data_IF_568419126795
#
_entry.id   IF_568419126795
#
_cell.length_a   1.000
_cell.length_b   1.000
_cell.length_c   1.000
_cell.angle_alpha   90.00
_cell.angle_beta   90.00
_cell.angle_gamma   90.00
#
_symmetry.space_group_name_H-M   'P 1'
#
loop_
_entity.id
_entity.type
_entity.pdbx_description
1 polymer ?
#
# COMPACT_ATOMS: atom_id res chain seq x y z
N UNK A 1 -18.51 -9.13 -21.13
CA UNK A 1 -19.99 -9.69 -21.03
C UNK A 1 -20.59 -9.07 -20.03
N UNK A 2 -21.88 -9.03 -20.46
CA UNK A 2 -22.92 -8.26 -19.07
C UNK A 2 -23.55 -9.04 -19.22
N UNK A 3 -23.79 -9.25 -17.55
CA UNK A 3 -24.93 -10.01 -17.20
C UNK A 3 -25.93 -9.40 -15.97
N UNK A 4 -27.01 -10.44 -16.08
CA UNK A 4 -27.91 -9.96 -14.92
C UNK A 4 -28.25 -10.76 -13.67
N UNK A 5 -28.64 -10.43 -12.56
CA UNK A 5 -28.63 -11.15 -11.40
C UNK A 5 -29.05 -12.90 -11.54
N UNK A 6 -28.19 -13.56 -10.98
CA UNK A 6 -28.16 -14.80 -10.59
C UNK A 6 -27.80 -15.44 -12.45
N UNK A 7 -27.37 -14.66 -13.16
CA UNK A 7 -25.98 -15.48 -13.56
C UNK A 7 -24.82 -16.33 -12.91
N UNK A 8 -23.92 -16.94 -13.63
CA UNK A 8 -23.10 -17.10 -13.28
C UNK A 8 -21.77 -17.72 -14.65
N UNK A 9 -20.44 -17.38 -14.84
CA UNK A 9 -19.78 -17.02 -15.92
C UNK A 9 -19.12 -18.30 -15.38
N UNK A 10 -18.47 -18.52 -14.09
CA UNK A 10 -17.98 -19.68 -13.79
C UNK A 10 -18.36 -20.55 -12.58
N UNK A 11 -18.87 -21.88 -12.28
CA UNK A 11 -18.57 -22.61 -13.75
C UNK A 11 -19.45 -22.73 -14.50
N UNK A 12 -19.58 -22.25 -15.68
CA UNK A 12 -20.65 -22.16 -16.83
C UNK A 12 -20.08 -21.61 -18.01
N UNK A 13 -18.76 -21.24 -18.64
CA UNK A 13 -18.34 -20.02 -19.70
C UNK A 13 -17.18 -21.36 -20.12
N UNK A 14 -17.17 -21.57 -21.43
CA UNK A 14 -15.46 -22.27 -22.23
C UNK A 14 -15.99 -21.28 -22.98
N UNK A 15 -14.22 -20.67 -23.70
CA UNK A 15 -14.03 -20.14 -24.93
C UNK A 15 -13.24 -21.27 -25.40
N UNK A 16 -13.32 -21.04 -26.97
CA UNK A 16 -11.96 -22.23 -27.60
C UNK A 16 -11.17 -21.41 -28.30
N UNK A 17 -10.07 -21.22 -28.49
CA UNK A 17 -9.08 -21.18 -29.12
C UNK A 17 -9.53 -21.57 -30.98
N UNK A 18 -8.50 -20.90 -32.04
CA UNK A 18 -8.25 -21.45 -33.41
C UNK A 18 -7.69 -22.94 -33.54
N UNK A 19 -6.70 -23.52 -32.22
CA UNK A 19 -6.68 -24.81 -32.52
C UNK A 19 -7.54 -25.78 -31.87
N UNK A 20 -9.11 -25.35 -31.26
CA UNK A 20 -9.85 -26.30 -30.56
C UNK A 20 -9.55 -26.07 -29.23
N UNK A 21 -8.77 -25.60 -28.59
CA UNK A 21 -8.65 -25.98 -27.27
C UNK A 21 -9.17 -24.75 -26.32
N UNK A 22 -9.64 -25.67 -25.52
CA UNK A 22 -10.61 -25.05 -24.25
C UNK A 22 -10.02 -24.31 -23.55
N UNK A 23 -10.63 -23.22 -23.22
CA UNK A 23 -10.33 -22.18 -21.85
C UNK A 23 -11.27 -21.95 -21.41
N UNK A 24 -10.96 -21.93 -19.57
CA UNK A 24 -11.91 -21.89 -18.70
C UNK A 24 -12.13 -20.40 -17.87
N UNK A 25 -11.32 -19.58 -18.27
CA UNK A 25 -11.17 -18.91 -17.58
C UNK A 25 -11.64 -17.15 -18.51
N UNK A 26 -11.48 -15.86 -17.70
CA UNK A 26 -12.23 -14.97 -18.84
C UNK A 26 -10.39 -13.46 -18.86
N UNK A 27 -9.89 -13.88 -19.52
CA UNK A 27 -8.97 -12.98 -19.41
C UNK A 27 -7.63 -13.14 -18.75
N UNK A 28 -8.25 -13.98 -17.30
CA UNK A 28 -7.06 -14.29 -16.51
C UNK A 28 -6.41 -15.29 -16.84
N UNK A 29 -5.46 -15.93 -16.12
CA UNK A 29 -4.43 -16.62 -16.42
C UNK A 29 -4.84 -18.13 -15.29
N UNK A 30 -5.48 -17.93 -14.79
CA UNK A 30 -6.19 -18.74 -14.19
C UNK A 30 -7.54 -19.23 -14.24
N UNK A 31 -7.88 -20.50 -14.47
CA UNK A 31 -8.70 -21.23 -14.76
C UNK A 31 -9.96 -21.12 -13.76
N UNK A 32 -11.38 -20.94 -14.23
CA UNK A 32 -12.64 -19.99 -13.16
C UNK A 32 -12.14 -18.97 -12.84
N UNK A 33 -11.68 -17.79 -13.18
CA UNK A 33 -11.42 -17.00 -12.79
C UNK A 33 -11.52 -15.52 -14.20
N UNK A 34 -12.17 -14.66 -13.79
CA UNK A 34 -11.95 -13.88 -14.26
C UNK A 34 -10.88 -12.58 -14.21
N UNK A 35 -10.47 -11.73 -14.35
CA UNK A 35 -9.11 -10.84 -14.42
C UNK A 35 -9.55 -10.08 -12.95
N UNK A 36 -10.54 -9.35 -12.67
CA UNK A 36 -11.03 -8.85 -11.15
C UNK A 36 -10.72 -10.23 -10.35
N UNK A 37 -11.22 -10.96 -10.92
CA UNK A 37 -10.71 -12.30 -9.61
C UNK A 37 -9.16 -12.78 -9.25
N UNK A 38 -8.69 -12.75 -10.37
CA UNK A 38 -7.32 -13.15 -10.69
C UNK A 38 -6.94 -11.67 -9.36
N UNK A 39 -7.43 -10.89 -9.97
CA UNK A 39 -6.35 -9.15 -9.30
C UNK A 39 -7.08 -9.49 -7.75
N UNK A 40 -8.34 -9.52 -6.98
CA UNK A 40 -8.82 -9.78 -5.68
C UNK A 40 -9.88 -9.02 -6.22
N UNK A 41 -10.07 -8.34 -7.00
CA UNK A 41 -11.01 -7.20 -6.93
C UNK A 41 -12.57 -7.05 -6.89
N UNK A 42 -12.77 -8.48 -7.28
CA UNK A 42 -14.34 -8.54 -7.35
C UNK A 42 -15.08 -9.51 -5.83
N UNK A 43 -16.05 -9.51 -5.42
CA UNK A 43 -16.10 -10.40 -4.76
C UNK A 43 -16.04 -12.01 -4.43
N UNK A 44 -16.32 -12.57 -5.98
CA UNK A 44 -16.41 -14.16 -6.05
C UNK A 44 -15.09 -13.98 -7.20
N UNK A 45 -15.24 -15.16 -8.05
CA UNK A 45 -14.18 -15.30 -9.27
C UNK A 45 -14.47 -14.63 -10.92
N UNK A 46 -15.66 -13.83 -10.41
CA UNK A 46 -16.25 -12.97 -11.54
C UNK A 46 -16.94 -11.73 -11.29
N UNK A 47 -17.04 -10.31 -11.57
CA UNK A 47 -18.76 -10.03 -11.01
C UNK A 47 -19.63 -10.25 -11.50
N UNK A 48 -19.60 -11.24 -12.72
CA UNK A 48 -20.90 -12.15 -13.09
C UNK A 48 -20.91 -13.52 -12.30
N UNK A 49 -20.56 -13.69 -11.04
CA UNK A 49 -20.52 -14.86 -10.43
C UNK A 49 -21.57 -14.49 -9.05
N UNK A 50 -21.87 -13.37 -8.95
CA UNK A 50 -22.50 -12.82 -7.37
C UNK A 50 -23.96 -13.00 -8.11
N UNK A 51 -24.54 -12.54 -6.79
CA UNK A 51 -26.52 -12.58 -6.64
C UNK A 51 -26.59 -10.84 -6.42
N UNK A 52 -25.98 -9.82 -7.11
CA UNK A 52 -25.77 -8.27 -6.95
C UNK A 52 -27.63 -8.33 -7.88
N UNK A 53 -27.99 -7.71 -7.05
CA UNK A 53 -30.04 -8.02 -7.72
C UNK A 53 -30.55 -6.65 -8.14
N UNK A 54 -29.39 -5.70 -8.43
CA UNK A 54 -29.69 -3.95 -8.71
C UNK A 54 -28.93 -4.09 -9.71
N UNK A 55 -27.92 -4.18 -10.16
CA UNK A 55 -27.47 -3.46 -11.33
C UNK A 55 -26.71 -4.68 -11.97
N UNK A 56 -26.57 -4.05 -13.74
CA UNK A 56 -26.11 -4.81 -14.87
C UNK A 56 -24.59 -4.63 -14.37
N UNK A 57 -24.23 -5.61 -14.36
CA UNK A 57 -22.51 -5.74 -14.07
C UNK A 57 -21.41 -6.43 -15.56
N UNK A 58 -20.39 -5.97 -15.47
CA UNK A 58 -19.74 -6.20 -16.74
C UNK A 58 -18.34 -7.07 -16.57
N UNK A 59 -17.75 -8.04 -16.90
CA UNK A 59 -16.58 -8.77 -16.77
C UNK A 59 -15.84 -8.65 -18.41
N UNK A 60 -15.03 -7.44 -18.32
CA UNK A 60 -14.55 -7.08 -19.57
C UNK A 60 -13.15 -8.19 -20.05
N UNK A 61 -12.83 -8.58 -20.65
CA UNK A 61 -11.27 -9.52 -20.53
C UNK A 61 -10.77 -9.03 -22.16
N UNK A 62 -9.22 -9.09 -21.89
CA UNK A 62 -8.46 -8.94 -22.76
C UNK A 62 -7.56 -10.10 -23.17
N UNK A 63 -7.56 -11.30 -24.03
CA UNK A 63 -6.79 -12.12 -24.73
C UNK A 63 -5.77 -11.57 -25.27
N UNK A 64 -4.12 -11.43 -24.42
CA UNK A 64 -3.11 -10.97 -25.38
C UNK A 64 -2.06 -12.30 -25.23
N UNK A 65 -2.63 -13.51 -25.05
CA UNK A 65 -1.14 -14.37 -25.45
C UNK A 65 -1.83 -14.83 -27.26
N UNK A 66 -0.95 -14.41 -27.79
CA UNK A 66 -1.02 -14.93 -29.45
C UNK A 66 -1.46 -16.45 -29.65
N UNK A 67 -0.84 -17.79 -28.86
CA UNK A 67 -1.09 -18.89 -28.88
C UNK A 67 -2.63 -19.01 -28.39
N UNK A 68 -3.32 -18.47 -28.01
CA UNK A 68 -4.89 -18.49 -28.04
C UNK A 68 -5.76 -17.94 -29.04
N UNK A 69 -4.87 -17.13 -29.55
CA UNK A 69 -6.05 -16.27 -30.63
C UNK A 69 -5.92 -16.77 -32.27
N UNK A 70 -6.90 -16.65 -32.89
CA UNK A 70 -8.17 -15.71 -32.39
C UNK A 70 -8.88 -16.84 -31.23
N UNK A 71 -9.72 -16.18 -30.63
CA UNK A 71 -11.14 -16.61 -30.21
C UNK A 71 -12.55 -17.31 -30.89
N UNK A 72 -12.63 -18.66 -31.40
CA UNK A 72 -13.22 -18.83 -32.37
C UNK A 72 -14.97 -19.26 -31.74
N UNK A 73 -14.62 -19.42 -30.66
CA UNK A 73 -16.72 -20.31 -30.00
C UNK A 73 -16.36 -19.87 -28.63
N UNK A 74 -17.00 -19.42 -28.02
CA UNK A 74 -17.76 -19.42 -26.92
C UNK A 74 -19.11 -20.45 -26.34
N UNK A 75 -18.87 -21.34 -25.29
CA UNK A 75 -19.96 -22.32 -24.79
C UNK A 75 -20.30 -22.45 -23.83
N UNK A 76 -21.83 -22.02 -23.42
CA UNK A 76 -22.40 -21.20 -21.84
C UNK A 76 -23.05 -22.45 -21.84
N UNK A 77 -22.74 -23.03 -20.39
CA UNK A 77 -23.55 -24.33 -20.15
C UNK A 77 -24.94 -23.64 -19.29
N UNK A 78 -25.19 -22.26 -19.16
CA UNK A 78 -26.37 -21.80 -18.60
C UNK A 78 -26.98 -20.82 -19.71
N UNK A 79 -27.92 -21.73 -20.22
CA UNK A 79 -28.92 -21.23 -21.40
C UNK A 79 -29.96 -20.30 -20.89
N UNK A 80 -29.88 -18.89 -20.93
CA UNK A 80 -30.99 -17.96 -20.76
C UNK A 80 -30.49 -16.46 -21.75
N UNK A 81 -31.10 -16.30 -22.64
CA UNK A 81 -31.56 -15.13 -23.34
C UNK A 81 -31.53 -14.11 -23.13
N UNK A 82 -32.19 -13.48 -21.64
CA UNK A 82 -32.17 -12.47 -21.12
C UNK A 82 -31.13 -12.59 -19.97
N UNK A 83 -30.28 -13.38 -19.88
CA UNK A 83 -29.15 -13.46 -18.60
C UNK A 83 -28.23 -12.57 -19.03
N UNK A 84 -27.66 -12.63 -20.11
CA UNK A 84 -26.27 -12.14 -20.30
C UNK A 84 -25.97 -12.05 -22.01
N UNK A 85 -25.05 -10.75 -22.08
CA UNK A 85 -24.85 -10.51 -23.46
C UNK A 85 -23.18 -10.67 -23.75
N UNK A 86 -22.76 -10.80 -24.16
CA UNK A 86 -21.31 -11.52 -25.02
C UNK A 86 -21.13 -10.36 -25.85
N UNK A 87 -20.33 -9.79 -26.09
CA UNK A 87 -19.75 -8.79 -27.10
C UNK A 87 -17.64 -9.27 -27.40
N UNK A 88 -17.73 -9.79 -28.67
CA UNK A 88 -16.43 -10.05 -29.07
C UNK A 88 -15.77 -9.26 -30.02
N UNK A 89 -14.87 -7.94 -30.16
CA UNK A 89 -14.58 -7.49 -30.52
C UNK A 89 -13.99 -8.16 -31.63
N UNK A 90 -13.48 -7.07 -33.30
CA UNK A 90 -12.74 -8.21 -34.33
C UNK A 90 -11.42 -8.35 -33.17
N UNK A 91 -10.80 -9.50 -33.97
CA UNK A 91 -9.44 -9.86 -33.68
C UNK A 91 -8.01 -8.36 -34.35
N UNK A 92 -7.32 -7.86 -33.43
CA UNK A 92 -6.96 -6.89 -34.06
C UNK A 92 -5.07 -7.45 -33.49
N UNK A 93 -4.39 -7.28 -35.36
CA UNK A 93 -2.97 -7.39 -35.43
C UNK A 93 -2.14 -6.67 -36.06
N UNK A 94 -1.01 -6.32 -35.11
CA UNK A 94 0.07 -5.31 -35.39
C UNK A 94 1.08 -6.24 -35.11
N UNK A 95 2.17 -4.97 -36.06
CA UNK A 95 3.73 -5.73 -35.64
C UNK A 95 3.86 -4.60 -34.61
N UNK A 96 3.24 -3.81 -33.64
CA UNK A 96 3.53 -2.66 -32.44
C UNK A 96 2.59 -3.15 -31.46
N UNK A 97 2.57 -2.65 -30.23
CA UNK A 97 1.93 -2.80 -29.46
C UNK A 97 0.64 -2.47 -29.53
N UNK A 98 -0.53 -3.00 -29.61
CA UNK A 98 -1.95 -2.03 -30.06
C UNK A 98 -2.49 -1.59 -28.58
N UNK A 99 -2.62 -0.38 -27.86
CA UNK A 99 -3.44 -0.11 -27.25
C UNK A 99 -2.94 -0.91 -26.06
N UNK A 100 -1.94 -1.37 -25.59
CA UNK A 100 -0.90 -1.76 -24.16
C UNK A 100 -0.41 -0.75 -23.56
N UNK A 101 -0.54 0.08 -22.49
CA UNK A 101 -0.02 0.82 -21.81
C UNK A 101 1.48 0.59 -21.45
N UNK A 102 2.32 1.26 -21.13
CA UNK A 102 3.38 1.18 -20.51
C UNK A 102 2.58 0.81 -18.65
N UNK A 103 2.65 1.52 -17.86
CA UNK A 103 1.89 1.30 -17.05
C UNK A 103 0.65 2.26 -17.11
N UNK A 104 -0.32 2.08 -15.71
CA UNK A 104 -1.36 2.93 -15.11
C UNK A 104 -1.47 4.26 -15.61
N UNK A 105 -0.21 5.28 -15.60
CA UNK A 105 0.34 6.72 -15.80
C UNK A 105 0.27 6.65 -16.70
N UNK A 106 0.49 6.36 -17.75
CA UNK A 106 0.12 6.32 -19.21
C UNK A 106 -0.70 6.11 -19.19
N UNK A 107 -1.62 4.73 -19.24
CA UNK A 107 -3.10 4.60 -19.53
C UNK A 107 -3.88 5.87 -18.94
N UNK A 108 -3.83 6.60 -18.11
CA UNK A 108 -5.15 7.75 -17.61
C UNK A 108 -4.74 8.72 -18.50
N UNK A 109 -3.06 9.06 -18.55
CA UNK A 109 -2.70 10.82 -19.32
C UNK A 109 -3.25 10.55 -20.72
N UNK A 110 -2.31 9.52 -21.53
CA UNK A 110 -1.80 9.40 -22.82
C UNK A 110 -3.24 8.99 -23.22
N UNK A 111 -3.75 8.22 -22.78
CA UNK A 111 -4.97 6.59 -23.43
C UNK A 111 -6.09 7.13 -22.80
N UNK A 112 -6.57 7.90 -21.86
CA UNK A 112 -7.76 8.90 -21.59
C UNK A 112 -8.33 7.49 -20.49
N UNK A 113 -8.26 6.43 -19.80
CA UNK A 113 -8.46 5.67 -19.00
C UNK A 113 -8.85 6.37 -17.86
N UNK A 114 -10.40 6.69 -17.49
CA UNK A 114 -11.09 7.27 -16.19
C UNK A 114 -11.47 6.35 -15.00
N UNK A 115 -11.42 5.26 -15.32
CA UNK A 115 -12.38 4.33 -14.26
C UNK A 115 -11.40 3.19 -14.05
N UNK A 116 -11.35 3.11 -12.51
CA UNK A 116 -10.41 1.77 -11.79
C UNK A 116 -11.03 0.68 -12.99
N UNK A 117 -9.82 -0.49 -13.05
CA UNK A 117 -10.21 -1.33 -14.07
C UNK A 117 -8.92 -2.13 -13.77
N UNK A 118 -9.03 -4.04 -13.89
CA UNK A 118 -7.82 -4.54 -13.91
C UNK A 118 -7.68 -4.32 -16.01
N UNK A 119 -6.01 -4.26 -15.91
CA UNK A 119 -5.78 -4.41 -17.54
C UNK A 119 -4.11 -4.87 -17.69
N UNK A 120 -3.89 -5.22 -18.68
CA UNK A 120 -2.39 -5.39 -19.09
C UNK A 120 -1.56 -4.29 -19.27
N UNK A 121 -0.25 -4.49 -18.55
CA UNK A 121 0.50 -3.26 -18.92
C UNK A 121 2.02 -3.89 -19.54
N UNK A 122 2.78 -3.13 -20.42
CA UNK A 122 3.91 -3.28 -20.87
C UNK A 122 5.16 -2.34 -20.83
N UNK A 123 5.62 -2.67 -19.45
CA UNK A 123 6.84 -1.44 -18.73
C UNK A 123 8.20 -1.94 -20.26
N UNK A 124 8.50 -2.53 -20.93
CA UNK A 124 9.64 -2.60 -21.91
C UNK A 124 9.39 -2.74 -23.66
N UNK A 125 7.97 -2.51 -23.68
CA UNK A 125 7.53 -2.72 -25.15
C UNK A 125 7.13 -4.02 -25.64
N UNK A 126 7.51 -4.03 -27.13
CA UNK A 126 6.92 -5.03 -27.85
C UNK A 126 8.36 -6.31 -27.85
N UNK A 127 9.03 -5.33 -27.53
CA UNK A 127 10.61 -6.54 -27.76
C UNK A 127 11.27 -7.02 -26.51
N UNK A 128 10.30 -6.76 -25.18
CA UNK A 128 10.67 -6.98 -24.20
C UNK A 128 9.74 -7.95 -23.79
N UNK A 129 10.08 -8.03 -22.24
CA UNK A 129 9.09 -8.96 -21.50
C UNK A 129 7.81 -9.37 -21.92
N UNK A 130 6.96 -10.17 -21.64
CA UNK A 130 5.19 -10.44 -22.15
C UNK A 130 4.39 -9.46 -21.18
N UNK A 131 3.43 -8.68 -21.55
CA UNK A 131 2.32 -7.99 -21.10
C UNK A 131 2.01 -8.67 -19.82
N UNK A 132 1.38 -7.84 -18.87
CA UNK A 132 1.12 -8.63 -17.27
C UNK A 132 -0.29 -7.61 -16.31
N UNK A 133 -0.93 -8.62 -16.03
CA UNK A 133 -2.00 -8.54 -15.13
C UNK A 133 -2.18 -7.52 -14.23
N UNK A 134 -2.60 -6.23 -14.41
CA UNK A 134 -2.44 -5.15 -12.90
C UNK A 134 -3.63 -4.78 -12.64
N UNK A 135 -4.16 -4.48 -11.60
CA UNK A 135 -5.26 -3.39 -11.32
C UNK A 135 -4.52 -1.91 -11.48
N UNK A 136 -5.46 -0.89 -12.18
CA UNK A 136 -5.12 0.12 -12.22
C UNK A 136 -6.45 1.43 -11.64
N UNK A 137 -5.86 2.29 -10.54
CA UNK A 137 -6.06 2.88 -9.64
C UNK A 137 -6.40 4.21 -10.36
N UNK A 138 -7.43 4.32 -11.05
CA UNK A 138 -7.16 5.78 -11.90
C UNK A 138 -8.15 7.18 -11.39
N UNK A 139 -8.94 6.55 -10.19
CA UNK A 139 -9.81 7.86 -9.35
C UNK A 139 -9.38 8.01 -7.90
N UNK A 140 -8.48 7.24 -7.46
CA UNK A 140 -7.98 7.59 -6.04
C UNK A 140 -7.33 9.09 -6.13
N UNK A 141 -6.41 9.55 -7.35
CA UNK A 141 -5.55 10.89 -7.06
C UNK A 141 -5.81 11.03 -8.91
N UNK A 142 -6.39 12.19 -8.56
CA UNK A 142 -6.61 13.20 -10.15
C UNK A 142 -5.47 13.33 -10.84
N UNK A 143 -4.26 12.98 -9.99
CA UNK A 143 -2.98 13.61 -11.03
C UNK A 143 -2.21 12.17 -11.21
N UNK A 144 -2.47 11.53 -11.32
CA UNK A 144 -1.75 10.47 -11.13
C UNK A 144 -2.42 8.83 -11.33
N UNK A 145 -1.87 7.99 -12.36
CA UNK A 145 -3.00 6.50 -12.41
C UNK A 145 -1.79 5.91 -11.21
N UNK A 146 -2.16 5.01 -10.70
CA UNK A 146 -1.40 3.01 -10.06
C UNK A 146 -1.63 2.48 -10.29
N UNK A 147 -0.40 1.59 -10.91
CA UNK A 147 -0.47 0.35 -10.95
C UNK A 147 -0.26 -0.47 -9.46
N UNK A 148 -1.37 -1.50 -9.18
CA UNK A 148 -1.54 -2.12 -8.03
C UNK A 148 -1.19 -3.15 -8.16
N UNK A 149 -0.66 -3.97 -7.74
CA UNK A 149 -0.15 -5.58 -7.75
C UNK A 149 -0.63 -6.27 -6.34
N UNK A 150 -1.57 -6.28 -6.33
CA UNK A 150 -2.18 -7.58 -4.95
C UNK A 150 -1.30 -8.59 -4.39
N UNK A 151 -1.39 -8.92 -3.21
CA UNK A 151 -0.98 -9.95 -2.68
C UNK A 151 -1.42 -11.29 -2.46
N UNK A 152 -1.76 -12.48 -3.05
CA UNK A 152 -1.89 -13.79 -2.68
C UNK A 152 -2.60 -14.20 -1.39
N UNK A 153 -1.39 -13.75 -0.32
CA UNK A 153 -2.31 -14.11 0.87
C UNK A 153 -3.02 -13.65 1.72
N UNK A 154 -3.63 -14.42 2.65
CA UNK A 154 -5.30 -13.56 3.24
C UNK A 154 -4.84 -12.37 4.32
N UNK A 155 -5.89 -11.73 4.84
CA UNK A 155 -5.99 -10.51 5.08
C UNK A 155 -6.92 -10.96 6.18
N UNK A 156 -6.39 -10.98 7.98
CA UNK A 156 -4.77 -10.54 8.23
C UNK A 156 -3.94 -11.94 7.76
N UNK A 157 -2.95 -12.03 7.88
CA UNK A 157 -1.83 -12.91 7.81
C UNK A 157 -1.42 -13.74 8.73
N UNK A 158 -2.07 -14.90 9.07
CA UNK A 158 -1.62 -15.35 10.74
C UNK A 158 -0.06 -15.96 10.68
N UNK A 159 0.88 -15.22 11.43
CA UNK A 159 1.99 -16.39 11.87
C UNK A 159 1.71 -17.90 11.88
N UNK A 160 2.41 -18.79 11.49
CA UNK A 160 2.22 -20.35 12.28
C UNK A 160 3.37 -20.75 12.56
N UNK A 161 4.96 -20.16 12.25
CA UNK A 161 6.50 -20.70 12.29
C UNK A 161 7.30 -19.35 12.40
N UNK A 162 8.08 -18.90 13.45
CA UNK A 162 8.97 -18.43 13.37
C UNK A 162 9.99 -18.34 12.39
N UNK A 163 10.15 -18.73 11.50
CA UNK A 163 10.41 -18.12 9.96
C UNK A 163 9.80 -17.43 8.84
N UNK A 164 8.61 -17.42 9.89
CA UNK A 164 7.48 -16.37 9.31
C UNK A 164 6.67 -17.06 7.70
N UNK A 165 6.04 -16.76 6.95
CA UNK A 165 5.26 -16.83 5.94
C UNK A 165 5.58 -16.29 4.82
N UNK A 166 5.66 -16.78 3.63
CA UNK A 166 6.16 -16.46 2.57
C UNK A 166 5.16 -14.72 2.06
N UNK A 167 5.54 -13.85 1.29
CA UNK A 167 4.44 -13.42 0.87
C UNK A 167 4.32 -13.40 -0.65
N UNK A 168 3.21 -13.37 -1.32
CA UNK A 168 3.35 -14.10 -2.73
C UNK A 168 2.54 -12.82 -3.70
N UNK A 169 2.44 -12.39 -4.79
CA UNK A 169 1.67 -11.97 -5.36
C UNK A 169 1.09 -12.37 -6.49
N UNK A 170 0.05 -11.54 -7.10
CA UNK A 170 -0.57 -11.85 -8.44
C UNK A 170 0.34 -12.14 -9.68
N UNK A 171 1.55 -11.06 -9.75
CA UNK A 171 2.67 -11.20 -10.70
C UNK A 171 3.96 -11.83 -10.08
N UNK A 172 4.78 -12.11 -11.06
CA UNK A 172 5.80 -13.01 -10.56
C UNK A 172 6.89 -11.37 -9.55
N UNK A 173 8.00 -11.73 -8.93
CA UNK A 173 8.81 -10.88 -8.56
C UNK A 173 9.57 -10.36 -9.69
N UNK A 174 9.95 -10.75 -10.80
CA UNK A 174 10.59 -10.52 -11.74
C UNK A 174 9.52 -8.96 -12.60
N UNK A 175 8.97 -9.64 -12.75
CA UNK A 175 7.64 -8.61 -13.39
C UNK A 175 7.60 -7.16 -12.27
N UNK A 176 7.28 -7.73 -10.76
CA UNK A 176 7.34 -6.24 -9.78
C UNK A 176 8.65 -5.97 -9.74
N UNK A 177 9.77 -6.28 -9.88
CA UNK A 177 11.01 -5.95 -10.01
C UNK A 177 11.09 -4.85 -10.81
N UNK A 178 10.54 -4.69 -12.54
CA UNK A 178 10.79 -4.33 -13.25
C UNK A 178 9.73 -3.10 -13.06
N UNK A 179 8.77 -3.14 -12.72
CA UNK A 179 7.84 -2.07 -12.18
C UNK A 179 8.51 -0.79 -11.00
N UNK A 180 8.93 -1.66 -9.74
CA UNK A 180 9.72 -1.20 -9.21
C UNK A 180 10.67 0.00 -10.08
N UNK A 181 11.69 -0.61 -10.59
CA UNK A 181 12.88 0.11 -11.48
C UNK A 181 12.35 1.14 -12.22
N UNK A 182 11.07 0.41 -13.06
CA UNK A 182 10.28 1.57 -14.07
C UNK A 182 9.85 2.65 -13.24
N UNK A 183 9.75 2.87 -12.04
CA UNK A 183 8.44 3.95 -11.72
C UNK A 183 9.11 4.63 -10.79
N UNK A 184 9.14 5.91 -10.59
CA UNK A 184 9.87 7.19 -9.81
C UNK A 184 9.13 7.12 -8.55
N UNK A 185 7.65 6.29 -8.28
CA UNK A 185 7.10 5.99 -7.11
C UNK A 185 6.43 5.35 -6.66
N UNK A 186 7.16 4.47 -5.40
CA UNK A 186 6.37 3.24 -5.44
C UNK A 186 6.29 3.17 -3.69
N UNK A 187 5.12 2.16 -2.95
CA UNK A 187 4.65 2.17 -1.78
C UNK A 187 4.02 1.03 -1.61
N UNK A 188 4.08 0.80 0.09
CA UNK A 188 3.77 -0.21 0.46
C UNK A 188 3.11 -0.58 1.79
N UNK A 189 2.25 -0.48 2.05
CA UNK A 189 2.15 -0.22 3.88
C UNK A 189 1.94 -1.83 4.19
N UNK A 190 2.28 -1.96 5.95
CA UNK A 190 2.80 -2.88 6.52
C UNK A 190 2.23 -2.64 7.96
N UNK A 191 1.04 -3.40 8.56
CA UNK A 191 0.69 -3.29 9.54
C UNK A 191 1.19 -4.71 10.62
N UNK A 192 0.93 -4.57 11.87
CA UNK A 192 1.64 -5.56 12.56
C UNK A 192 0.95 -5.62 14.09
N UNK A 193 -0.05 -6.73 14.10
CA UNK A 193 -0.69 -6.60 15.17
C UNK A 193 -0.40 -7.86 16.26
N UNK A 194 -0.15 -7.57 17.93
CA UNK A 194 0.50 -8.79 18.57
C UNK A 194 0.09 -8.65 19.76
N UNK A 195 0.32 -9.77 20.55
CA UNK A 195 0.07 -9.66 22.15
C UNK A 195 1.83 -10.42 22.54
N UNK A 196 2.56 -9.45 23.02
CA UNK A 196 3.98 -10.01 23.58
C UNK A 196 4.72 -10.22 22.83
N UNK A 197 4.46 -10.29 21.29
CA UNK A 197 5.14 -10.67 20.51
C UNK A 197 5.89 -8.95 19.89
N UNK A 198 7.36 -9.40 20.03
CA UNK A 198 8.57 -8.06 19.82
C UNK A 198 8.80 -8.05 18.68
N UNK A 199 9.04 -6.47 17.97
CA UNK A 199 9.53 -6.41 16.96
C UNK A 199 11.30 -5.58 17.01
N UNK A 200 11.70 -5.99 16.12
CA UNK A 200 13.44 -5.41 15.86
C UNK A 200 14.23 -6.32 16.95
N UNK A 201 15.37 -5.66 16.89
CA UNK A 201 16.50 -6.82 17.63
C UNK A 201 16.73 -8.50 16.97
N UNK A 202 17.87 -8.95 18.04
CA UNK A 202 17.93 -10.00 17.37
C UNK A 202 17.08 -10.97 17.29
N UNK A 203 16.03 -10.88 18.76
CA UNK A 203 14.83 -12.02 19.04
C UNK A 203 13.79 -11.49 17.99
N UNK A 204 13.47 -10.32 17.70
CA UNK A 204 12.13 -10.20 17.05
C UNK A 204 11.85 -10.03 15.82
N UNK A 205 10.59 -9.70 15.66
CA UNK A 205 9.83 -9.76 14.26
C UNK A 205 10.43 -9.23 13.51
N UNK A 206 10.66 -9.05 12.06
CA UNK A 206 11.04 -8.26 11.36
C UNK A 206 10.55 -8.47 9.76
N UNK A 207 10.78 -7.73 9.08
CA UNK A 207 10.14 -7.41 7.83
C UNK A 207 11.06 -7.64 6.51
N UNK A 208 11.02 -8.45 5.88
CA UNK A 208 12.00 -8.60 4.68
C UNK A 208 11.93 -8.69 3.14
N UNK A 209 12.16 -7.86 2.31
CA UNK A 209 12.02 -7.61 1.25
C UNK A 209 12.98 -7.30 -0.16
N UNK A 210 12.81 -7.20 -1.34
CA UNK A 210 13.61 -8.20 -2.51
C UNK A 210 13.67 -9.01 -2.72
N UNK A 211 14.12 -9.96 -1.61
CA UNK A 211 14.36 -11.35 -1.62
C UNK A 211 13.99 -11.59 -0.22
N UNK A 212 13.80 -13.20 0.18
CA UNK A 212 13.67 -13.36 1.40
C UNK A 212 14.75 -13.52 2.34
N UNK A 213 15.57 -13.28 2.10
CA UNK A 213 17.05 -12.80 2.91
C UNK A 213 17.31 -11.64 3.19
N UNK A 214 17.21 -10.56 2.73
CA UNK A 214 16.94 -9.14 3.00
C UNK A 214 15.86 -8.96 4.00
N UNK A 215 16.91 -8.70 5.51
CA UNK A 215 15.97 -8.14 6.38
C UNK A 215 16.02 -6.72 6.19
N UNK A 216 15.11 -6.01 6.74
CA UNK A 216 15.29 -4.75 7.43
C UNK A 216 15.35 -4.59 8.69
N UNK A 217 16.31 -3.62 9.07
CA UNK A 217 16.80 -3.01 10.37
C UNK A 217 16.12 -2.05 10.75
N UNK A 218 14.92 -2.10 10.57
CA UNK A 218 13.95 -1.30 11.07
C UNK A 218 12.16 -1.81 10.79
N UNK A 219 11.16 -1.22 11.21
CA UNK A 219 10.05 -1.61 10.68
C UNK A 219 9.41 -0.72 10.38
N UNK A 220 8.57 -0.31 9.06
CA UNK A 220 8.05 0.35 8.17
C UNK A 220 7.31 1.81 9.15
N UNK A 221 7.16 2.85 8.64
CA UNK A 221 7.42 3.94 9.43
C UNK A 221 8.59 4.50 10.38
N UNK A 222 9.44 3.99 10.66
CA UNK A 222 10.74 4.16 11.27
C UNK A 222 11.24 4.82 10.30
N UNK A 223 11.73 4.87 9.30
CA UNK A 223 12.12 5.67 8.52
C UNK A 223 14.13 5.41 8.72
N UNK A 224 14.33 4.41 9.02
CA UNK A 224 15.60 3.75 9.02
C UNK A 224 16.19 4.23 10.30
N UNK A 225 15.85 4.21 11.46
CA UNK A 225 16.06 4.23 12.73
C UNK A 225 15.88 2.54 13.16
N UNK A 226 17.04 2.36 13.42
CA UNK A 226 17.54 1.12 13.53
C UNK A 226 16.47 0.44 15.14
N UNK A 227 16.46 -0.99 14.62
CA UNK A 227 15.62 -1.77 15.52
C UNK A 227 14.05 -0.91 16.07
N UNK A 228 13.39 0.02 15.19
CA UNK A 228 12.35 1.12 15.75
C UNK A 228 11.42 0.82 14.66
N UNK A 229 10.20 1.18 14.97
CA UNK A 229 9.01 1.62 13.81
C UNK A 229 8.41 2.73 14.65
N UNK A 230 7.55 3.60 13.32
CA UNK A 230 6.77 4.93 13.31
C UNK A 230 7.00 5.36 14.85
N UNK A 231 6.15 4.98 15.72
CA UNK A 231 6.27 5.13 17.47
C UNK A 231 7.62 5.34 18.02
N UNK A 232 8.64 4.57 18.12
CA UNK A 232 9.72 4.95 18.49
C UNK A 232 10.83 5.97 17.68
N UNK A 233 10.73 6.02 16.30
CA UNK A 233 11.18 6.81 15.62
C UNK A 233 10.74 8.28 16.00
N UNK A 234 9.61 8.87 16.48
CA UNK A 234 9.01 9.51 16.81
C UNK A 234 8.98 10.05 18.00
N UNK A 235 9.32 8.73 19.11
CA UNK A 235 9.13 8.61 20.64
C UNK A 235 7.72 8.97 21.19
N UNK A 236 6.99 8.53 20.06
CA UNK A 236 4.87 9.01 20.64
C UNK A 236 4.65 7.47 20.63
N UNK A 237 5.56 5.95 21.42
CA UNK A 237 4.86 5.12 21.94
C UNK A 237 4.31 5.56 23.14
N UNK A 238 3.31 4.03 23.31
CA UNK A 238 2.39 4.43 24.68
C UNK A 238 3.07 3.91 25.42
N UNK A 239 4.12 3.91 25.53
CA UNK A 239 4.82 3.27 26.67
C UNK A 239 6.08 4.18 26.38
N UNK A 240 6.48 4.24 27.75
CA UNK A 240 8.07 4.82 27.99
C UNK A 240 8.84 4.13 27.65
N UNK A 241 10.38 4.76 27.27
CA UNK A 241 11.25 3.40 26.46
C UNK A 241 11.46 2.81 25.74
N UNK A 242 9.91 2.24 25.21
CA UNK A 242 9.90 1.07 23.88
C UNK A 242 10.35 1.78 22.85
N UNK A 243 10.64 0.74 21.51
CA UNK A 243 11.01 1.14 20.65
C UNK A 243 9.89 1.06 19.81
N UNK A 244 8.91 0.67 20.29
CA UNK A 244 7.85 0.02 19.13
C UNK A 244 6.70 -0.31 20.08
N UNK A 245 5.16 0.15 20.13
CA UNK A 245 4.23 -0.05 20.91
C UNK A 245 3.99 -1.90 20.86
N UNK A 246 4.32 -2.87 19.89
CA UNK A 246 4.40 -4.16 20.09
C UNK A 246 6.05 -4.64 21.52
N UNK A 247 6.87 -4.12 21.23
CA UNK A 247 7.60 -4.07 22.50
C UNK A 247 6.78 -4.26 24.26
N UNK A 248 5.77 -3.68 23.96
CA UNK A 248 5.36 -3.68 25.51
C UNK A 248 4.78 -4.98 25.54
N UNK A 249 4.83 -5.63 26.87
CA UNK A 249 5.07 -7.58 27.13
C UNK A 249 3.70 -7.02 28.15
N UNK A 250 2.71 -6.57 28.38
CA UNK A 250 1.38 -6.59 29.17
C UNK A 250 0.33 -7.58 29.20
N UNK A 251 0.60 -8.16 28.00
CA UNK A 251 -0.52 -9.31 27.88
C UNK A 251 -1.90 -8.56 27.06
N UNK A 252 -1.68 -7.27 26.58
CA UNK A 252 -2.91 -6.72 25.85
C UNK A 252 -2.15 -7.02 24.30
N UNK A 253 -3.36 -6.29 23.24
CA UNK A 253 -3.21 -5.98 21.97
C UNK A 253 -2.71 -4.85 21.50
N UNK A 254 -1.54 -4.90 21.25
CA UNK A 254 -0.73 -4.18 20.53
C UNK A 254 -0.66 -3.75 19.18
N UNK A 255 -0.88 -2.72 18.41
CA UNK A 255 -0.41 -2.45 16.94
C UNK A 255 0.90 -1.72 16.90
N UNK A 256 1.57 -2.04 15.21
CA UNK A 256 2.64 -1.16 14.64
C UNK A 256 2.07 -0.92 13.03
N UNK A 257 2.50 0.37 12.45
CA UNK A 257 2.28 -0.01 11.33
C UNK A 257 2.88 1.08 10.27
N UNK A 258 2.92 1.13 9.16
CA UNK A 258 3.60 2.13 8.51
C UNK A 258 3.95 2.05 7.18
N UNK A 259 3.94 2.85 6.00
CA UNK A 259 4.20 2.61 5.34
C UNK A 259 5.87 2.86 4.72
N UNK A 260 6.14 1.72 3.47
CA UNK A 260 7.57 1.67 3.06
C UNK A 260 7.32 2.77 1.76
N UNK A 261 8.39 3.53 1.47
CA UNK A 261 8.22 4.82 0.11
C UNK A 261 9.96 4.48 -0.73
N UNK A 262 10.45 3.94 0.56
CA UNK A 262 11.94 3.35 -0.41
C UNK A 262 11.57 2.06 -1.10
N UNK A 263 12.54 2.62 -2.66
CA UNK A 263 12.00 1.54 -3.66
C UNK A 263 12.95 0.76 -3.30
N UNK A 264 14.51 0.86 -2.92
CA UNK A 264 15.13 -0.08 -2.65
C UNK A 264 14.50 -1.29 -1.52
N UNK A 265 13.71 -0.94 -0.87
CA UNK A 265 13.16 -1.68 0.47
C UNK A 265 11.51 -2.51 0.08
N UNK A 266 11.44 -2.21 -0.97
CA UNK A 266 10.43 -2.94 -1.21
C UNK A 266 10.47 -4.02 -3.14
N UNK A 267 9.96 -5.16 -2.80
CA UNK A 267 8.09 -5.06 -2.08
C UNK A 267 8.95 -5.92 -1.31
N UNK A 268 7.57 -6.22 -0.28
CA UNK A 268 7.92 -7.02 0.80
C UNK A 268 7.51 -8.68 0.47
N UNK A 269 8.75 -9.38 0.86
CA UNK A 269 8.28 -10.68 0.72
C UNK A 269 8.23 -12.10 2.15
N UNK A 270 8.22 -11.55 2.94
CA UNK A 270 8.45 -12.35 3.85
C UNK A 270 8.09 -11.46 5.55
N UNK A 271 7.73 -12.06 6.47
CA UNK A 271 7.58 -11.04 7.73
C UNK A 271 7.53 -12.59 8.74
N UNK A 272 8.69 -12.52 9.64
CA UNK A 272 8.03 -12.75 11.17
C UNK A 272 7.99 -12.39 12.10
N UNK A 273 7.61 -13.22 12.85
CA UNK A 273 7.25 -12.95 14.59
C UNK A 273 7.70 -13.96 14.92
N UNK A 274 7.70 -13.43 16.74
CA UNK A 274 7.67 -14.30 18.06
C UNK A 274 6.55 -15.10 18.24
N UNK A 275 6.76 -16.50 18.42
CA UNK A 275 5.35 -17.23 18.56
C UNK A 275 5.35 -18.10 19.96
N UNK A 276 4.40 -18.40 20.43
CA UNK A 276 3.95 -19.16 21.96
C UNK A 276 2.79 -19.09 22.55
N UNK A 277 2.49 -19.55 23.83
CA UNK A 277 1.67 -20.10 24.01
C UNK A 277 0.83 -18.76 24.90
N UNK A 278 1.72 -17.79 24.97
CA UNK A 278 0.91 -16.32 25.22
C UNK A 278 1.96 -15.39 24.43
N UNK A 279 1.84 -15.73 22.80
CA UNK A 279 2.17 -15.02 21.77
C UNK A 279 1.61 -14.96 21.12
N UNK A 280 0.66 -13.65 20.46
CA UNK A 280 0.55 -13.92 19.21
C UNK A 280 0.46 -12.44 17.99
N UNK A 281 0.17 -13.17 17.18
CA UNK A 281 0.68 -11.95 16.05
C UNK A 281 0.19 -11.58 15.10
N UNK A 282 -0.79 -11.07 13.91
CA UNK A 282 -0.84 -10.86 12.18
C UNK A 282 -0.61 -9.83 11.92
N UNK A 283 -0.28 -10.04 10.18
CA UNK A 283 0.31 -9.06 9.79
C UNK A 283 -1.04 -8.49 8.90
N UNK A 284 -0.92 -7.57 8.51
CA UNK A 284 -1.54 -6.68 6.95
C UNK A 284 -0.87 -6.31 6.10
N UNK A 285 -0.71 -6.57 5.05
CA UNK A 285 0.03 -5.93 4.23
C UNK A 285 -0.77 -5.49 2.55
N UNK A 286 -0.65 -4.53 2.22
CA UNK A 286 -0.94 -3.88 1.83
C UNK A 286 -0.67 -4.09 -0.16
N UNK A 287 -1.21 -3.72 -0.86
CA UNK A 287 -0.48 -4.22 -2.40
C UNK A 287 0.34 -3.43 -2.69
N UNK A 288 1.58 -3.85 -3.72
CA UNK A 288 2.14 -2.86 -4.13
C UNK A 288 1.66 -1.90 -5.11
N UNK A 289 1.84 -0.64 -4.62
CA UNK A 289 1.40 0.53 -5.60
C UNK A 289 2.77 1.28 -5.91
N UNK A 290 2.59 1.32 -7.52
CA UNK A 290 3.65 2.30 -8.22
C UNK A 290 3.14 3.02 -9.52
N UNK A 291 3.52 4.07 -8.88
CA UNK A 291 3.69 5.11 -10.23
C UNK A 291 4.54 6.14 -10.87
N UNK A 292 4.15 7.00 -12.03
CA UNK A 292 5.29 7.90 -12.29
C UNK A 292 5.38 9.42 -11.59
N UNK A 293 4.51 9.15 -10.59
CA UNK A 293 4.74 10.14 -9.36
C UNK A 293 4.23 9.95 -8.22
N UNK A 294 4.44 10.77 -7.03
CA UNK A 294 4.30 10.21 -5.52
C UNK A 294 2.57 10.54 -5.35
N UNK A 295 1.95 9.53 -4.54
CA UNK A 295 0.47 9.52 -4.27
C UNK A 295 0.45 9.05 -2.77
N UNK A 296 -0.50 9.06 -2.28
CA UNK A 296 -0.90 8.05 -0.37
C UNK A 296 0.05 9.41 0.44
N UNK A 297 0.55 10.72 0.16
CA UNK A 297 0.98 11.21 1.32
C UNK A 297 0.82 12.23 1.37
N UNK A 298 0.00 12.67 2.56
CA UNK A 298 -1.14 13.72 2.93
C UNK A 298 0.17 14.98 3.19
N UNK A 299 -0.35 16.33 2.88
CA UNK A 299 0.22 17.46 3.67
C UNK A 299 0.68 17.65 4.91
N UNK A 300 -0.60 17.05 5.75
CA UNK A 300 -0.67 17.15 7.38
C UNK A 300 -1.07 16.10 7.94
N UNK A 301 -1.33 16.07 9.10
CA UNK A 301 -2.71 15.07 9.87
C UNK A 301 -3.83 15.52 9.84
N UNK A 302 -4.37 16.78 9.73
CA UNK A 302 -5.13 17.29 9.44
C UNK A 302 -5.97 16.82 7.77
N UNK A 303 -4.92 17.10 6.89
CA UNK A 303 -5.70 15.84 5.88
C UNK A 303 -5.75 14.11 6.05
N UNK A 304 -5.00 13.79 6.65
CA UNK A 304 -5.76 12.61 6.74
C UNK A 304 -6.64 12.09 7.59
N UNK A 305 -6.99 13.41 8.17
CA UNK A 305 -8.37 13.21 9.19
C UNK A 305 -9.28 13.40 8.65
N UNK A 306 -9.06 14.29 7.49
CA UNK A 306 -10.31 14.75 6.50
C UNK A 306 -10.56 13.50 5.61
N UNK A 307 -9.50 12.63 5.14
CA UNK A 307 -9.74 11.94 4.78
C UNK A 307 -10.43 10.22 5.08
N UNK A 308 -10.37 10.64 6.22
CA UNK A 308 -11.13 9.31 6.91
C UNK A 308 -10.50 8.79 8.18
N UNK A 309 -8.70 9.19 7.90
CA UNK A 309 -8.14 8.32 9.19
C UNK A 309 -8.25 8.68 10.52
N UNK A 310 -8.45 7.88 11.64
CA UNK A 310 -8.98 8.30 12.92
C UNK A 310 -8.18 7.22 14.16
N UNK A 311 -6.84 6.86 13.64
CA UNK A 311 -6.14 6.39 14.36
C UNK A 311 -4.55 6.98 14.52
N UNK A 312 -4.60 7.49 15.71
CA UNK A 312 -3.28 8.65 16.16
C UNK A 312 -2.43 7.28 16.24
N UNK A 313 -1.30 7.80 15.30
CA UNK A 313 -0.08 7.21 15.31
C UNK A 313 1.02 7.74 14.56
N UNK A 314 2.49 7.20 14.15
CA UNK A 314 3.10 8.26 13.04
C UNK A 314 2.75 7.75 11.62
N UNK A 315 2.64 9.00 10.84
CA UNK A 315 1.98 8.88 9.86
C UNK A 315 3.40 9.93 9.20
N UNK A 316 3.21 9.05 7.42
CA UNK A 316 4.08 10.26 6.33
C UNK A 316 3.67 11.45 6.23
N UNK A 317 4.57 12.26 6.41
CA UNK A 317 3.73 13.34 5.61
C UNK A 317 4.53 14.36 4.65
N UNK A 318 3.97 14.92 3.69
CA UNK A 318 4.97 15.71 2.54
C UNK A 318 4.39 17.59 2.39
N UNK A 319 4.53 18.24 3.15
CA UNK A 319 3.83 19.49 4.01
C UNK A 319 4.23 20.25 2.49
N UNK A 320 5.24 20.11 1.34
CA UNK A 320 5.37 21.11 -0.05
C UNK A 320 4.93 19.95 -0.91
N UNK A 321 4.23 19.16 -1.28
CA UNK A 321 4.04 18.08 -1.71
C UNK A 321 5.06 17.93 -2.85
N UNK A 322 5.19 17.07 -3.66
CA UNK A 322 5.83 16.11 -4.96
C UNK A 322 7.02 17.24 -5.49
N UNK A 323 8.18 17.01 -5.77
CA UNK A 323 9.34 17.95 -5.85
C UNK A 323 9.98 18.76 -4.53
N UNK A 324 9.65 18.85 -3.83
CA UNK A 324 9.92 20.18 -2.53
C UNK A 324 10.95 19.24 -1.81
N UNK A 325 10.80 19.08 -0.61
CA UNK A 325 11.80 18.48 0.35
C UNK A 325 10.76 16.72 0.82
N UNK A 326 11.74 16.01 1.08
CA UNK A 326 11.24 14.43 0.80
C UNK A 326 9.85 14.35 2.35
N UNK A 327 9.78 13.32 2.09
CA UNK A 327 8.00 13.02 3.14
C UNK A 327 9.39 12.75 4.53
N UNK A 328 8.50 13.00 5.63
CA UNK A 328 8.93 12.95 6.93
C UNK A 328 7.72 12.16 7.87
N UNK A 329 8.46 11.58 9.08
CA UNK A 329 7.39 10.67 9.77
C UNK A 329 7.00 11.98 10.98
N UNK A 330 5.52 11.48 11.18
CA UNK A 330 5.56 12.85 12.34
C UNK A 330 4.49 12.18 13.30
N UNK A 331 4.34 12.47 14.54
CA UNK A 331 3.12 12.05 15.29
C UNK A 331 1.23 12.80 14.31
N UNK A 332 0.48 12.20 14.25
CA UNK A 332 -0.72 12.21 13.86
C UNK A 332 -1.66 12.09 15.26
N UNK A 333 -2.00 12.81 15.94
CA UNK A 333 -2.99 12.92 16.76
C UNK A 333 -4.52 13.22 16.45
N UNK A 334 -5.19 12.13 16.10
CA UNK A 334 -6.63 12.97 15.90
C UNK A 334 -7.48 13.04 17.15
N UNK A 335 -7.69 14.21 17.25
CA UNK A 335 -9.02 14.59 18.40
C UNK A 335 -10.55 14.43 18.48
N UNK A 336 -10.97 14.29 18.70
CA UNK A 336 -13.10 14.18 18.39
C UNK A 336 -13.35 15.87 19.11
N UNK A 337 -13.16 16.48 19.96
CA UNK A 337 -13.50 17.76 19.85
C UNK A 337 -12.87 18.76 20.76
N UNK A 338 -12.10 20.21 19.57
CA UNK A 338 -12.89 19.81 18.69
C UNK A 338 -12.41 18.95 17.75
N UNK A 339 -12.75 18.30 16.75
CA UNK A 339 -12.80 17.57 15.60
C UNK A 339 -11.68 17.89 14.82
N UNK A 340 -10.27 17.56 15.15
CA UNK A 340 -9.25 18.17 14.05
C UNK A 340 -7.87 17.07 14.01
N UNK A 341 -7.34 16.82 13.40
CA UNK A 341 -5.78 16.53 13.17
C UNK A 341 -4.55 17.16 13.50
N UNK A 342 -3.91 17.01 14.39
CA UNK A 342 -2.80 18.07 15.05
C UNK A 342 -1.42 16.86 14.57
N UNK A 343 -0.43 18.07 14.00
CA UNK A 343 0.73 17.65 13.55
C UNK A 343 2.13 18.03 14.36
N UNK A 344 2.80 16.53 14.72
CA UNK A 344 3.31 16.83 16.62
C UNK A 344 4.60 16.62 15.70
N UNK A 345 5.90 17.25 15.94
CA UNK A 345 7.24 17.07 15.78
C UNK A 345 7.96 16.95 17.04
N UNK A 346 8.33 15.93 17.28
CA UNK A 346 8.92 15.71 18.88
C UNK A 346 10.58 16.13 18.46
N UNK A 347 11.08 16.14 19.68
CA UNK A 347 12.35 17.20 19.76
C UNK A 347 13.04 16.30 21.45
N UNK A 348 14.35 15.76 20.88
CA UNK A 348 15.22 15.54 22.06
C UNK A 348 15.43 15.61 23.27
N UNK A 349 14.36 16.45 23.44
CA UNK A 349 14.63 17.08 25.23
C UNK A 349 12.98 17.81 25.80
N UNK A 350 11.95 16.75 25.34
CA UNK A 350 10.67 17.35 25.88
C UNK A 350 10.44 16.41 27.74
N UNK A 351 9.86 17.27 28.16
CA UNK A 351 9.57 16.54 29.85
C UNK A 351 10.68 18.16 30.58
N UNK A 352 10.55 17.71 31.92
CA UNK A 352 11.47 17.95 32.79
C UNK A 352 13.03 18.48 32.32
N UNK A 353 13.43 19.00 32.19
CA UNK A 353 15.06 18.67 31.98
C UNK A 353 15.81 19.50 32.82
N UNK A 354 16.51 18.64 33.28
CA UNK A 354 17.52 19.78 34.34
C UNK A 354 18.98 20.92 33.43
N UNK A 355 18.68 22.35 33.37
CA UNK A 355 19.72 22.73 32.71
C UNK A 355 21.21 23.21 33.67
N UNK A 356 21.98 23.15 32.94
CA UNK A 356 23.41 22.67 33.45
C UNK A 356 24.56 23.44 32.47
N UNK A 357 23.43 24.07 31.17
CA UNK A 357 24.72 24.91 30.38
C UNK A 357 23.85 25.97 30.06
N UNK A 358 24.30 27.06 29.68
CA UNK A 358 24.26 28.20 29.34
C UNK A 358 23.21 28.37 27.93
N UNK A 359 23.64 27.35 27.02
CA UNK A 359 22.85 27.08 25.47
C UNK A 359 22.56 25.99 25.73
N UNK A 360 21.18 25.81 25.95
CA UNK A 360 20.05 24.81 25.19
C UNK A 360 19.86 24.51 23.31
N UNK A 361 20.55 23.70 23.19
CA UNK A 361 19.37 23.43 21.74
C UNK A 361 18.92 22.09 22.13
N UNK A 362 18.02 22.30 20.71
CA UNK A 362 16.40 21.74 20.68
C UNK A 362 16.78 20.70 19.42
N UNK A 363 16.49 19.14 19.90
CA UNK A 363 16.73 18.24 17.89
C UNK A 363 15.59 18.09 17.89
N UNK A 364 14.61 18.64 16.68
CA UNK A 364 13.42 17.87 16.31
C UNK A 364 13.83 16.33 15.51
N UNK A 365 12.66 15.20 16.15
CA UNK A 365 13.15 14.08 15.37
C UNK A 365 12.66 14.18 14.10
N UNK A 366 13.24 13.13 13.21
CA UNK A 366 12.70 12.64 12.16
C UNK A 366 12.48 13.94 11.26
N UNK A 367 12.70 15.39 11.28
CA UNK A 367 12.37 16.08 10.33
C UNK A 367 13.54 17.32 10.15
N UNK A 368 13.85 17.40 9.23
CA UNK A 368 14.95 18.59 8.94
C UNK A 368 14.77 19.47 9.05
N UNK A 369 15.36 20.77 9.46
CA UNK A 369 15.01 21.76 9.17
C UNK A 369 14.13 22.77 7.98
N UNK A 370 14.45 22.32 6.87
CA UNK A 370 13.73 22.73 5.84
C UNK A 370 12.37 22.09 5.53
N UNK A 371 12.30 20.81 6.41
CA UNK A 371 10.93 20.17 6.28
C UNK A 371 10.27 20.44 6.92
N UNK A 372 10.68 21.17 8.59
CA UNK A 372 10.01 21.77 9.34
C UNK A 372 9.37 23.54 8.61
N UNK A 373 10.30 24.00 8.01
CA UNK A 373 10.32 25.43 7.48
C UNK A 373 8.67 25.22 6.52
N UNK A 374 9.27 24.02 5.85
CA UNK A 374 7.76 23.53 4.91
C UNK A 374 6.61 23.38 5.47
N UNK A 375 6.35 22.46 6.53
CA UNK A 375 5.43 22.53 7.62
C UNK A 375 4.55 23.84 8.09
N UNK A 376 5.63 24.69 8.49
CA UNK A 376 5.55 25.67 9.31
C UNK A 376 4.73 26.68 8.47
N UNK A 377 5.48 26.39 7.45
CA UNK A 377 4.87 27.65 5.88
C UNK A 377 2.90 27.38 5.66
N UNK A 378 3.13 26.13 5.72
CA UNK A 378 1.38 25.50 5.67
C UNK A 378 0.52 25.80 6.56
N UNK A 379 1.12 25.72 7.54
CA UNK A 379 0.34 25.44 8.88
C UNK A 379 -0.41 27.07 9.06
N UNK A 380 -1.38 27.24 9.34
CA UNK A 380 -2.30 28.35 9.40
C UNK A 380 -2.06 28.63 10.90
N UNK A 381 -2.44 27.86 12.00
CA UNK A 381 -1.62 28.10 13.59
C UNK A 381 -0.47 27.12 13.97
N UNK A 382 0.36 27.11 14.98
CA UNK A 382 1.63 26.90 15.18
C UNK A 382 1.59 27.23 16.61
N UNK A 383 1.69 26.20 17.38
CA UNK A 383 1.90 27.05 18.78
C UNK A 383 3.20 25.78 19.44
N UNK A 384 4.22 26.05 20.36
CA UNK A 384 4.94 25.40 21.25
C UNK A 384 4.92 26.54 22.34
N UNK A 385 5.09 25.50 23.59
CA UNK A 385 4.96 25.95 25.29
C UNK A 385 6.28 26.05 25.24
N UNK A 386 6.56 26.88 26.13
CA UNK A 386 7.91 26.95 26.81
C UNK A 386 7.85 27.58 28.25
N UNK A 387 8.11 26.61 29.26
CA UNK A 387 8.31 27.02 30.62
C UNK A 387 9.39 27.10 31.40
N UNK A 388 10.06 27.33 32.41
CA UNK A 388 11.12 27.33 33.81
C UNK A 388 10.31 27.23 34.84
N UNK A 389 10.84 26.71 35.59
CA UNK A 389 10.69 26.30 37.52
C UNK A 389 11.95 26.75 37.78
N UNK A 390 11.88 27.70 38.33
CA UNK A 390 12.50 28.58 39.23
C UNK A 390 13.31 27.84 40.54
N UNK A 391 13.79 27.12 41.21
CA UNK A 391 14.44 27.27 42.55
C UNK A 391 15.13 27.96 42.52
N UNK A 392 15.22 29.00 42.94
CA UNK A 392 16.33 30.43 43.81
C UNK A 392 17.36 30.71 42.58
N UNK A 393 16.86 31.02 40.96
CA UNK A 393 17.17 31.39 40.16
C UNK A 393 16.88 33.39 39.94
N UNK A 394 17.64 33.86 39.62
CA UNK A 394 16.71 35.53 38.87
C UNK A 394 17.34 34.60 37.66
N UNK A 395 15.84 35.03 36.44
CA UNK A 395 15.89 35.63 35.22
C UNK A 395 16.74 36.98 34.98
N UNK A 396 17.36 37.04 34.19
CA UNK A 396 17.94 38.40 33.80
C UNK A 396 17.71 38.29 32.63
N UNK A 397 17.16 38.79 31.75
CA UNK A 397 16.64 39.17 29.93
C UNK A 397 17.59 40.28 30.02
N UNK A 398 18.69 39.99 29.09
CA UNK A 398 19.44 41.20 28.72
C UNK A 398 18.89 41.93 27.92
N UNK A 399 18.83 43.18 27.67
CA UNK A 399 17.84 44.08 27.46
C UNK A 399 17.96 44.43 25.77
#
# INVERSE_FOLDING_TARGET
FSCTPGYSLFPGTTWYDNNGKAHNNWGSSIDGLCTCGELKRCSSACYCDGSQADASTTDAARVVDKTQLPLVSIAFSQGQKDKGRVDVEPLMCSNRPIETPKDCHEAKFELGYEEDTPMFIDLDGPDGEEPFLVFCDMESYEHVGITQIPINNGKPIEITTEEGEPITYTQDLGKIKGLIEGSLFCSQKVEFQCTNSKLGGTDGGAVYVESTTRKLNYFPGGEGKEDSCGCGATESCDAPEVTCNCNIDDGEAHKDFGLIINREDLPVTKVTAQIGDSRSSTYEIGDLQCSQKQFGIGPNCENYHATGERESYTYLIDSDGTGGVDPFPVECLFVKEPSQGKTIVHHDKEGNITVDSTDVTFTYLMASPDQIEALLKRSTFCTQEISVDCKQTTITVDP
#
